data_IF_582387685004
#
_entry.id   IF_582387685004
#
_cell.length_a   1.000
_cell.length_b   1.000
_cell.length_c   1.000
_cell.angle_alpha   90.00
_cell.angle_beta   90.00
_cell.angle_gamma   90.00
#
_symmetry.space_group_name_H-M   'P 1'
#
loop_
_entity.id
_entity.type
_entity.pdbx_description
1 polymer ?
#
# COMPACT_ATOMS: atom_id res chain seq x y z
N UNK A 1 -0.72 -13.35 -7.57
CA UNK A 1 -0.76 -14.62 -8.44
C UNK A 1 0.02 -14.73 -9.21
N UNK A 2 0.24 -16.01 -9.85
CA UNK A 2 0.86 -16.54 -10.81
C UNK A 2 -0.07 -16.36 -12.03
N UNK A 3 0.46 -16.07 -12.96
CA UNK A 3 -0.24 -16.34 -14.77
C UNK A 3 0.77 -16.96 -15.60
N UNK A 4 0.32 -18.34 -16.37
CA UNK A 4 1.12 -18.46 -17.02
C UNK A 4 0.86 -18.23 -18.51
N UNK A 5 1.70 -17.49 -19.25
CA UNK A 5 1.22 -17.02 -20.95
C UNK A 5 2.03 -18.03 -22.24
N UNK A 6 0.83 -18.40 -22.82
CA UNK A 6 1.60 -19.09 -23.98
C UNK A 6 1.22 -18.08 -25.23
N UNK A 7 2.46 -17.80 -25.98
CA UNK A 7 1.88 -17.50 -27.46
C UNK A 7 2.19 -18.45 -28.70
N UNK A 8 1.69 -18.34 -29.47
CA UNK A 8 1.68 -19.47 -30.50
C UNK A 8 1.43 -18.56 -31.94
N UNK A 9 1.82 -18.38 -32.72
CA UNK A 9 1.68 -17.81 -34.14
C UNK A 9 2.76 -18.27 -35.45
N UNK A 10 2.37 -18.61 -36.50
CA UNK A 10 2.98 -19.23 -37.90
C UNK A 10 4.01 -18.26 -38.00
N UNK A 11 4.68 -18.84 -38.15
CA UNK A 11 6.05 -18.38 -38.59
C UNK A 11 7.19 -17.22 -37.79
N UNK A 12 6.68 -17.42 -36.22
CA UNK A 12 6.97 -16.76 -35.66
C UNK A 12 8.66 -17.08 -34.80
N UNK A 13 9.42 -16.41 -34.77
CA UNK A 13 11.04 -17.29 -34.18
C UNK A 13 11.23 -16.76 -32.49
N UNK A 14 10.30 -16.26 -32.32
CA UNK A 14 10.64 -15.23 -30.87
C UNK A 14 8.93 -14.78 -30.05
N UNK A 15 8.81 -14.63 -29.08
CA UNK A 15 7.86 -13.50 -28.76
C UNK A 15 8.56 -12.38 -27.50
N UNK A 16 7.57 -11.32 -27.94
CA UNK A 16 7.84 -10.67 -26.73
C UNK A 16 6.67 -10.61 -25.70
N UNK A 17 6.76 -10.24 -24.42
CA UNK A 17 5.27 -10.08 -23.62
C UNK A 17 5.85 -8.68 -22.92
N UNK A 18 4.68 -7.39 -22.81
CA UNK A 18 4.82 -6.49 -22.51
C UNK A 18 3.64 -6.20 -21.53
N UNK A 19 4.22 -5.59 -20.13
CA UNK A 19 3.05 -5.24 -19.06
C UNK A 19 3.39 -4.16 -18.61
N UNK A 20 3.26 -2.69 -18.28
CA UNK A 20 3.44 -1.78 -17.34
C UNK A 20 4.69 -1.24 -18.11
N UNK A 21 5.03 -1.22 -19.58
CA UNK A 21 6.10 -1.03 -20.36
C UNK A 21 7.34 -2.04 -19.84
N UNK A 22 7.36 -2.74 -19.08
CA UNK A 22 8.42 -4.13 -19.10
C UNK A 22 8.54 -5.07 -20.28
N UNK A 23 9.29 -5.41 -20.91
CA UNK A 23 9.64 -6.36 -22.07
C UNK A 23 9.69 -7.35 -21.53
N UNK A 24 9.44 -8.73 -21.89
CA UNK A 24 9.72 -10.03 -21.31
C UNK A 24 10.28 -10.74 -22.75
N UNK A 25 11.39 -11.15 -23.04
CA UNK A 25 11.40 -12.10 -23.98
C UNK A 25 10.98 -13.60 -23.53
N UNK A 26 10.61 -14.14 -24.76
CA UNK A 26 10.36 -15.72 -24.54
C UNK A 26 10.52 -16.22 -25.95
N UNK A 27 11.88 -17.23 -26.13
CA UNK A 27 11.90 -17.70 -27.59
C UNK A 27 10.82 -18.86 -27.73
N UNK A 28 10.43 -19.17 -27.01
CA UNK A 28 9.49 -20.51 -26.83
C UNK A 28 7.76 -20.26 -26.80
N UNK A 29 7.89 -18.71 -26.66
CA UNK A 29 6.60 -18.18 -26.24
C UNK A 29 6.14 -18.39 -25.09
N UNK A 30 6.56 -19.08 -24.43
CA UNK A 30 6.28 -19.55 -22.88
C UNK A 30 6.57 -18.61 -21.78
N UNK A 31 5.87 -17.45 -21.26
CA UNK A 31 6.01 -16.69 -19.60
C UNK A 31 5.01 -16.91 -18.59
N UNK A 32 5.95 -16.96 -17.52
CA UNK A 32 5.54 -16.94 -16.09
C UNK A 32 5.52 -15.28 -15.82
N UNK A 33 4.38 -15.11 -15.22
CA UNK A 33 4.38 -13.64 -14.76
C UNK A 33 3.59 -13.28 -13.46
N UNK A 34 3.75 -12.64 -12.19
CA UNK A 34 3.47 -12.71 -11.07
C UNK A 34 2.78 -11.48 -10.84
N UNK A 35 1.50 -11.66 -10.58
CA UNK A 35 0.82 -9.82 -10.02
C UNK A 35 0.61 -10.23 -8.92
N UNK A 36 0.89 -9.32 -7.74
CA UNK A 36 1.10 -9.52 -6.34
C UNK A 36 -0.43 -8.22 -5.87
N UNK A 37 -0.65 -7.29 -5.95
CA UNK A 37 -1.59 -6.14 -5.91
C UNK A 37 -2.85 -7.17 -4.82
N UNK A 38 -3.09 -7.32 -3.57
CA UNK A 38 -4.31 -7.45 -3.47
C UNK A 38 -5.28 -7.39 -3.70
N UNK A 39 -6.57 -8.09 -3.85
CA UNK A 39 -7.88 -8.21 -4.30
C UNK A 39 -7.90 -8.73 -5.57
N UNK A 40 -9.47 -8.28 -6.26
CA UNK A 40 -9.42 -8.53 -7.71
C UNK A 40 -9.13 -7.25 -8.27
N UNK A 41 -8.23 -7.67 -9.25
CA UNK A 41 -7.43 -6.53 -9.97
C UNK A 41 -7.86 -7.23 -11.43
N UNK A 42 -7.91 -6.30 -12.70
CA UNK A 42 -7.18 -6.48 -13.60
C UNK A 42 -6.47 -5.76 -14.73
N UNK A 43 -5.08 -6.81 -15.22
CA UNK A 43 -4.15 -6.44 -16.15
C UNK A 43 -4.23 -7.02 -17.58
N UNK A 44 -3.43 -6.24 -18.21
CA UNK A 44 -3.33 -6.04 -19.86
C UNK A 44 -2.03 -6.28 -19.98
N UNK A 45 -1.58 -7.73 -20.96
CA UNK A 45 -0.76 -8.20 -21.29
C UNK A 45 -0.65 -8.23 -22.74
N UNK A 46 0.73 -7.26 -22.93
CA UNK A 46 0.70 -7.18 -24.97
C UNK A 46 1.56 -8.61 -25.42
N UNK A 47 1.02 -9.59 -25.96
CA UNK A 47 1.89 -10.62 -26.56
C UNK A 47 2.35 -10.35 -28.14
N UNK A 48 3.61 -9.78 -28.17
CA UNK A 48 4.03 -9.54 -29.77
C UNK A 48 4.67 -10.99 -29.82
N UNK A 49 4.37 -11.17 -31.21
CA UNK A 49 5.27 -12.73 -31.99
C UNK A 49 6.66 -11.66 -33.28
N UNK A 50 7.39 -12.39 -33.48
CA UNK A 50 8.07 -12.04 -33.55
C UNK A 50 8.82 -12.46 -34.94
N UNK A 51 8.83 -12.50 -36.00
CA UNK A 51 8.75 -13.47 -37.39
C UNK A 51 10.37 -13.29 -37.61
N UNK A 52 11.26 -13.73 -38.95
CA UNK A 52 11.86 -13.63 -39.82
C UNK A 52 11.77 -12.02 -40.54
N UNK A 53 13.15 -11.25 -40.01
CA UNK A 53 13.55 -10.48 -40.73
C UNK A 53 12.44 -9.09 -39.96
N UNK A 54 12.43 -9.26 -39.02
CA UNK A 54 11.72 -8.59 -37.75
C UNK A 54 10.05 -8.39 -37.85
N UNK A 55 9.55 -8.75 -38.90
CA UNK A 55 8.01 -8.65 -38.95
C UNK A 55 7.37 -8.92 -37.20
N UNK A 56 5.91 -8.33 -37.49
CA UNK A 56 5.91 -8.34 -35.94
C UNK A 56 4.22 -8.58 -36.08
N UNK A 57 3.29 -9.31 -34.92
CA UNK A 57 2.28 -9.01 -34.51
C UNK A 57 1.94 -9.08 -33.43
N UNK A 58 0.85 -8.62 -33.12
CA UNK A 58 0.40 -8.15 -31.41
C UNK A 58 -0.84 -8.51 -31.13
N UNK A 59 -0.84 -8.95 -29.83
CA UNK A 59 -2.08 -9.56 -29.45
C UNK A 59 -2.51 -9.08 -27.85
N UNK A 60 -3.61 -7.87 -27.76
CA UNK A 60 -3.64 -7.26 -26.13
C UNK A 60 -4.13 -8.82 -25.49
N UNK A 61 -4.02 -9.11 -23.95
CA UNK A 61 -4.89 -10.25 -23.18
C UNK A 61 -5.56 -9.59 -22.35
N UNK A 62 -6.24 -9.01 -21.73
CA UNK A 62 -7.17 -8.43 -20.75
C UNK A 62 -7.54 -9.77 -19.60
N UNK A 63 -7.63 -9.93 -18.36
CA UNK A 63 -7.69 -10.91 -17.50
C UNK A 63 -7.89 -10.45 -16.53
N UNK A 64 -8.08 -10.84 -14.97
CA UNK A 64 -8.43 -10.57 -14.36
C UNK A 64 -7.38 -11.78 -13.14
N UNK A 65 -6.86 -10.96 -12.22
CA UNK A 65 -6.00 -12.26 -10.68
C UNK A 65 -6.75 -11.59 -9.02
N UNK A 66 -7.48 -12.60 -9.03
CA UNK A 66 -7.52 -11.97 -7.34
C UNK A 66 -6.43 -12.70 -6.90
N UNK A 67 -5.42 -11.94 -5.67
CA UNK A 67 -4.80 -12.20 -4.69
C UNK A 67 -5.51 -12.35 -3.25
N UNK A 68 -4.83 -12.90 -2.87
CA UNK A 68 -5.82 -13.34 -1.03
C UNK A 68 -4.51 -13.11 -0.44
N UNK A 69 -4.46 -12.32 0.62
CA UNK A 69 -3.55 -12.93 1.88
C UNK A 69 -4.53 -13.15 2.85
N UNK A 70 -3.80 -14.13 3.51
CA UNK A 70 -4.29 -15.15 4.64
C UNK A 70 -3.05 -14.41 6.20
N UNK A 71 -2.84 -13.84 6.58
CA UNK A 71 -2.09 -13.24 8.28
C UNK A 71 -2.18 -14.74 8.72
N UNK A 72 -0.55 -14.96 9.14
CA UNK A 72 -0.69 -16.17 9.97
C UNK A 72 -0.99 -16.09 11.37
N UNK A 73 -1.60 -16.98 11.95
CA UNK A 73 -2.58 -17.17 13.03
C UNK A 73 -1.75 -15.86 14.39
N UNK A 74 -0.20 -16.60 14.39
CA UNK A 74 0.64 -15.67 15.59
C UNK A 74 0.74 -13.81 15.21
N UNK A 75 0.69 -13.98 13.88
CA UNK A 75 0.60 -12.29 13.21
C UNK A 75 -0.91 -11.37 14.01
N UNK A 76 -2.01 -12.70 14.16
CA UNK A 76 -3.10 -11.97 14.19
C UNK A 76 -3.21 -12.03 15.59
N UNK A 77 -3.08 -12.95 16.48
CA UNK A 77 -2.75 -13.34 17.94
C UNK A 77 -1.69 -12.10 18.55
N UNK A 78 -0.43 -12.20 17.73
CA UNK A 78 0.32 -10.79 18.60
C UNK A 78 -0.67 -9.21 17.99
N UNK A 79 -1.14 -8.74 16.86
CA UNK A 79 -1.87 -8.18 16.92
C UNK A 79 -3.67 -7.38 17.59
N UNK A 80 -3.86 -8.74 17.60
CA UNK A 80 -5.51 -8.72 18.68
C UNK A 80 -4.39 -8.61 19.97
N UNK A 81 -3.63 -8.89 20.71
CA UNK A 81 -3.60 -9.17 22.06
C UNK A 81 -3.53 -7.75 22.92
N UNK A 82 -4.02 -7.18 23.73
CA UNK A 82 -3.67 -6.26 24.45
C UNK A 82 -3.91 -4.25 23.93
N UNK A 83 -3.82 -3.44 24.23
CA UNK A 83 -3.79 -1.89 23.04
C UNK A 83 -2.20 -2.00 22.84
N UNK A 84 -2.05 -0.82 22.08
CA UNK A 84 -1.04 -0.30 20.94
C UNK A 84 -0.92 0.85 21.05
N UNK A 85 0.26 1.32 21.02
CA UNK A 85 0.42 2.96 21.55
C UNK A 85 1.55 3.05 20.45
N UNK A 86 1.67 4.67 19.91
CA UNK A 86 2.64 5.19 19.18
C UNK A 86 4.14 5.01 20.27
N UNK A 87 5.42 4.64 19.74
CA UNK A 87 6.22 4.13 20.73
C UNK A 87 7.25 5.56 20.32
N UNK A 88 6.61 7.01 21.54
CA UNK A 88 7.14 7.87 21.09
C UNK A 88 8.22 8.12 22.11
N UNK A 89 9.27 7.06 22.49
CA UNK A 89 10.23 7.19 22.80
C UNK A 89 11.25 6.84 22.20
N UNK A 90 10.96 5.94 20.52
CA UNK A 90 11.60 5.63 19.71
C UNK A 90 12.59 6.84 18.61
N UNK A 91 13.28 6.85 17.94
CA UNK A 91 13.76 7.59 16.99
C UNK A 91 13.04 6.90 15.90
N UNK A 92 12.14 7.25 14.69
CA UNK A 92 11.56 6.87 13.70
C UNK A 92 10.63 6.58 13.54
N UNK A 93 9.58 7.08 15.10
CA UNK A 93 8.44 5.90 16.03
C UNK A 93 7.18 6.70 14.47
N UNK A 94 7.55 7.96 13.65
CA UNK A 94 6.44 8.58 13.15
C UNK A 94 7.78 9.18 12.03
N UNK A 95 7.51 9.21 10.47
CA UNK A 95 8.01 9.50 9.41
C UNK A 95 7.62 9.65 7.95
N UNK A 96 7.76 10.71 7.08
CA UNK A 96 7.58 10.68 5.84
C UNK A 96 8.71 10.48 4.62
N UNK A 97 8.20 9.98 3.81
CA UNK A 97 9.09 9.08 2.60
C UNK A 97 8.73 9.11 1.26
N UNK A 98 9.26 8.68 0.38
CA UNK A 98 8.53 7.87 -0.85
C UNK A 98 8.20 6.76 -0.74
N UNK A 99 7.56 5.70 -1.31
CA UNK A 99 6.92 4.61 -1.15
C UNK A 99 8.00 3.60 -1.33
N UNK A 100 8.69 4.06 -2.40
CA UNK A 100 9.94 2.93 -2.97
C UNK A 100 11.19 3.16 -2.45
N UNK A 101 11.66 3.64 -1.06
CA UNK A 101 13.08 4.05 -0.16
C UNK A 101 12.79 3.12 0.60
N UNK A 102 12.22 2.48 1.11
CA UNK A 102 11.87 1.79 2.03
C UNK A 102 12.24 2.04 4.00
N UNK A 103 12.24 3.09 3.70
CA UNK A 103 12.27 3.95 4.89
C UNK A 103 11.56 5.44 4.42
N UNK A 104 11.28 6.35 5.99
CA UNK A 104 11.45 7.81 5.67
C UNK A 104 12.26 8.31 5.46
N UNK A 105 12.43 9.31 4.44
CA UNK A 105 13.76 9.48 4.01
C UNK A 105 13.58 11.35 3.70
N UNK A 106 12.54 11.61 3.61
CA UNK A 106 12.12 12.83 4.08
C UNK A 106 11.70 13.97 5.17
N UNK A 107 11.41 13.10 6.05
CA UNK A 107 11.14 13.47 7.73
C UNK A 107 11.22 12.37 8.41
N UNK A 108 11.80 12.09 9.84
CA UNK A 108 11.66 11.53 10.69
C UNK A 108 11.84 12.17 11.92
N UNK A 109 10.63 11.53 12.99
CA UNK A 109 10.26 12.30 14.09
C UNK A 109 11.62 11.97 15.21
N UNK A 110 11.91 12.73 16.05
CA UNK A 110 12.94 12.66 17.24
C UNK A 110 12.39 11.74 18.26
N UNK A 111 12.69 11.07 19.27
CA UNK A 111 12.10 11.02 20.36
C UNK A 111 11.63 11.71 21.07
N UNK A 112 9.83 11.74 21.36
CA UNK A 112 9.28 12.84 21.58
C UNK A 112 8.62 14.19 20.87
N UNK A 113 9.32 13.67 19.78
CA UNK A 113 8.97 14.90 18.71
C UNK A 113 7.34 15.54 18.83
N UNK A 114 6.25 14.81 18.83
CA UNK A 114 5.17 14.94 19.11
C UNK A 114 4.70 15.09 20.13
N UNK A 115 5.32 15.39 21.57
CA UNK A 115 4.64 15.70 22.88
C UNK A 115 3.85 16.61 23.22
N UNK A 116 3.70 17.76 22.66
CA UNK A 116 2.93 18.94 22.24
C UNK A 116 1.43 18.36 21.61
N UNK A 117 1.29 17.51 20.83
CA UNK A 117 0.04 16.97 20.30
C UNK A 117 -0.68 15.78 20.84
N UNK A 118 -2.01 15.79 20.59
CA UNK A 118 -2.93 14.78 20.99
C UNK A 118 -3.03 13.73 20.36
N UNK A 119 -1.62 12.79 20.81
CA UNK A 119 -1.01 11.56 19.66
C UNK A 119 -0.65 10.37 20.86
N UNK A 120 0.01 11.08 22.07
CA UNK A 120 0.99 9.71 22.50
C UNK A 120 0.53 9.17 23.23
N UNK A 121 -0.67 9.59 24.28
CA UNK A 121 -1.65 8.67 25.32
C UNK A 121 -2.92 7.95 24.60
N UNK A 122 -2.92 8.34 23.15
CA UNK A 122 -3.52 7.14 22.11
C UNK A 122 -3.46 5.97 22.29
N UNK A 123 -4.32 5.32 22.07
CA UNK A 123 -4.54 3.91 22.42
C UNK A 123 -5.07 2.73 21.04
N UNK A 124 -5.02 1.81 20.19
CA UNK A 124 -5.56 1.41 19.19
C UNK A 124 -5.59 0.04 19.90
N UNK A 125 -7.00 -0.77 19.65
CA UNK A 125 -7.33 -1.98 19.95
C UNK A 125 -7.63 -2.73 18.26
N UNK A 126 -7.01 -3.60 17.72
CA UNK A 126 -7.34 -4.02 17.02
C UNK A 126 -8.20 -5.98 17.50
N UNK A 127 -9.38 -6.27 16.79
CA UNK A 127 -10.06 -7.54 17.60
C UNK A 127 -9.78 -8.32 16.49
N UNK A 128 -10.57 -9.92 16.45
CA UNK A 128 -9.70 -10.38 15.96
C UNK A 128 -11.18 -10.78 14.66
N UNK A 129 -12.39 -10.10 15.06
CA UNK A 129 -13.68 -9.89 14.10
C UNK A 129 -13.44 -8.81 13.23
N UNK A 130 -12.17 -7.97 13.17
CA UNK A 130 -11.53 -6.84 12.24
C UNK A 130 -12.19 -5.49 12.62
N UNK A 131 -12.41 -5.68 13.85
CA UNK A 131 -13.04 -4.37 14.33
C UNK A 131 -11.69 -3.52 14.78
N UNK A 132 -11.77 -2.16 15.23
CA UNK A 132 -10.93 -1.58 15.62
C UNK A 132 -11.82 -0.41 16.58
N UNK A 133 -10.73 -0.75 17.78
CA UNK A 133 -11.13 0.33 18.79
C UNK A 133 -9.96 1.41 18.77
N UNK A 134 -10.39 2.75 19.28
CA UNK A 134 -9.65 4.33 19.34
C UNK A 134 -9.63 4.60 20.61
N UNK A 135 -9.08 5.06 21.59
CA UNK A 135 -8.99 5.18 22.82
C UNK A 135 -8.02 6.41 22.91
N UNK A 136 -8.10 7.83 23.21
CA UNK A 136 -7.89 9.49 22.38
C UNK A 136 -7.48 9.89 23.55
N UNK A 137 -7.34 8.88 24.75
CA UNK A 137 -6.66 9.10 26.26
C UNK A 137 -7.61 10.26 26.60
N UNK A 138 -7.24 10.65 27.68
CA UNK A 138 -7.69 11.79 28.88
C UNK A 138 -7.58 13.10 28.81
N UNK A 139 -6.70 13.39 27.58
CA UNK A 139 -6.66 14.49 27.08
C UNK A 139 -7.92 14.74 25.77
N UNK A 140 -8.55 14.04 25.40
CA UNK A 140 -9.44 14.09 24.10
C UNK A 140 -9.26 14.58 23.06
N UNK A 141 -7.75 14.17 22.77
CA UNK A 141 -7.80 15.39 21.57
C UNK A 141 -6.78 14.05 20.66
N UNK A 142 -6.83 14.47 19.20
CA UNK A 142 -6.02 14.03 18.34
C UNK A 142 -5.09 14.58 17.32
N UNK A 143 -4.41 13.66 17.11
CA UNK A 143 -3.45 14.41 15.95
C UNK A 143 -3.56 13.40 14.57
N UNK A 144 -3.90 14.59 13.72
CA UNK A 144 -3.67 14.09 12.26
C UNK A 144 -3.87 15.32 10.79
N UNK A 145 -3.93 14.36 9.78
CA UNK A 145 -4.33 15.52 8.40
C UNK A 145 -6.02 15.95 8.65
N UNK A 146 -5.62 17.46 8.47
CA UNK A 146 -6.64 18.21 8.60
C UNK A 146 -7.84 17.82 7.44
N UNK A 147 -7.71 17.70 6.19
CA UNK A 147 -8.82 17.29 5.19
C UNK A 147 -9.30 15.94 5.53
N UNK A 148 -8.65 14.99 5.78
CA UNK A 148 -9.28 13.42 5.98
C UNK A 148 -10.29 13.34 7.41
N UNK A 149 -9.33 14.25 8.41
CA UNK A 149 -10.36 14.18 9.66
C UNK A 149 -11.47 14.92 9.83
N UNK A 150 -11.94 16.57 8.80
CA UNK A 150 -13.03 16.99 8.36
C UNK A 150 -14.07 15.86 7.61
N UNK A 151 -13.60 15.14 7.22
CA UNK A 151 -14.27 14.30 6.39
C UNK A 151 -15.34 13.30 7.30
N UNK A 152 -14.27 12.91 7.96
CA UNK A 152 -14.45 11.55 8.63
C UNK A 152 -15.31 11.92 10.01
N UNK A 153 -15.47 13.53 10.48
CA UNK A 153 -15.44 13.95 12.05
C UNK A 153 -16.48 14.99 12.36
N UNK A 154 -16.90 15.62 11.32
CA UNK A 154 -17.78 17.05 10.75
C UNK A 154 -16.67 17.97 10.96
N UNK A 155 -15.64 18.47 10.14
CA UNK A 155 -15.12 19.79 10.56
C UNK A 155 -14.34 19.97 10.77
N UNK A 156 -14.09 21.91 11.13
CA UNK A 156 -12.76 21.54 11.71
C UNK A 156 -12.83 21.86 13.13
N UNK A 157 -14.07 21.77 14.17
CA UNK A 157 -14.52 21.88 15.38
C UNK A 157 -13.75 23.03 16.11
N UNK A 158 -13.35 24.01 14.99
CA UNK A 158 -13.03 25.54 15.90
C UNK A 158 -11.21 25.30 16.31
N UNK A 159 -10.39 24.16 15.06
CA UNK A 159 -9.42 24.08 15.08
C UNK A 159 -8.33 24.90 14.06
N UNK A 160 -7.26 25.64 14.49
CA UNK A 160 -6.81 26.00 13.19
C UNK A 160 -5.64 25.00 12.53
N UNK A 161 -5.46 25.34 11.32
CA UNK A 161 -4.66 24.41 10.81
C UNK A 161 -3.32 24.54 10.69
N UNK A 162 -2.00 23.79 10.93
CA UNK A 162 -1.10 24.20 10.92
C UNK A 162 -0.10 24.05 9.80
N UNK A 163 1.02 24.82 9.62
CA UNK A 163 1.43 24.66 7.65
C UNK A 163 1.42 23.39 7.00
N UNK A 164 1.46 22.48 7.74
CA UNK A 164 1.50 21.08 7.09
C UNK A 164 0.35 20.37 6.75
N UNK A 165 -0.75 21.27 6.95
CA UNK A 165 -2.35 20.79 7.21
C UNK A 165 -2.63 19.72 7.70
N UNK A 166 -2.40 20.22 9.19
CA UNK A 166 -2.61 18.98 10.24
C UNK A 166 -3.20 19.46 11.09
N UNK A 167 -3.94 19.22 12.28
CA UNK A 167 -4.81 19.35 13.44
C UNK A 167 -3.72 18.70 14.53
N UNK A 168 -3.18 19.41 15.46
CA UNK A 168 -1.91 18.95 16.23
C UNK A 168 -2.93 18.98 17.77
N UNK A 169 -4.09 18.87 17.87
CA UNK A 169 -4.67 19.05 19.20
C UNK A 169 -6.32 19.03 19.07
N UNK A 170 -6.97 18.12 18.00
CA UNK A 170 -7.81 17.97 17.62
C UNK A 170 -8.78 17.18 18.61
N UNK A 171 -10.15 17.64 19.13
CA UNK A 171 -10.96 17.49 20.34
C UNK A 171 -12.02 16.22 18.97
N UNK A 172 -12.08 15.05 20.05
CA UNK A 172 -12.39 13.91 19.47
C UNK A 172 -13.82 13.20 19.99
#
# INVERSE_FOLDING_TARGET
>A
GKVNFSGSADNAITYKYVYDGVETLSPDGNVEMTFSKLGLNTYTVTIVAIGKGGTTSSQAVTFQVLVTYTPPAELIAALTTGKWRVKAEEWMHMGVGPSNAGFPDWWQAQAFDKASTGMYDDRYTFHADGKFGFDVGPDGQIFGKADPMEADLGGDRGQERNGDNEYTNYPY
#
